data_IF_833821797809
#
_entry.id   IF_833821797809
#
_cell.length_a   1.000
_cell.length_b   1.000
_cell.length_c   1.000
_cell.angle_alpha   90.00
_cell.angle_beta   90.00
_cell.angle_gamma   90.00
#
_symmetry.space_group_name_H-M   'P 1'
#
loop_
_entity.id
_entity.type
_entity.pdbx_description
1 polymer ?
#
# COMPACT_ATOMS: atom_id res chain seq x y z
N UNK A 1 17.77 22.85 3.42
CA UNK A 1 17.25 21.81 4.11
C UNK A 1 15.74 21.97 3.69
N UNK A 2 15.13 20.64 3.39
CA UNK A 2 13.99 20.44 3.45
C UNK A 2 12.95 20.28 4.36
N UNK A 3 12.23 21.38 4.85
CA UNK A 3 11.39 21.59 6.39
C UNK A 3 10.04 21.08 6.00
N UNK A 4 9.38 21.50 7.25
CA UNK A 4 7.46 21.06 7.35
C UNK A 4 6.99 21.57 6.74
N UNK A 5 7.41 22.91 6.23
CA UNK A 5 6.31 24.06 5.39
C UNK A 5 7.05 23.71 3.96
N UNK A 6 8.20 23.43 3.19
CA UNK A 6 8.25 22.39 2.37
C UNK A 6 7.15 21.53 1.80
N UNK A 7 7.48 20.54 2.83
CA UNK A 7 6.26 19.27 2.59
C UNK A 7 4.87 19.53 2.29
N UNK A 8 4.67 20.41 3.32
CA UNK A 8 2.81 21.10 3.39
C UNK A 8 2.62 21.36 1.78
N UNK A 9 3.60 22.40 1.50
CA UNK A 9 3.35 22.81 0.12
C UNK A 9 3.13 22.09 -1.14
N UNK A 10 4.18 20.66 -0.83
CA UNK A 10 4.22 19.63 -1.99
C UNK A 10 3.01 18.68 -1.64
N UNK A 11 2.63 18.54 -0.46
CA UNK A 11 1.38 17.68 0.03
C UNK A 11 0.03 18.28 -0.66
N UNK A 12 -0.20 19.85 -0.52
CA UNK A 12 -1.20 20.51 -1.12
C UNK A 12 -1.24 20.83 -2.40
N UNK A 13 0.02 20.17 -3.12
CA UNK A 13 -0.14 20.28 -4.22
C UNK A 13 0.47 18.76 -5.24
N UNK A 14 0.00 18.00 -5.05
CA UNK A 14 0.08 16.35 -5.59
C UNK A 14 -0.67 16.49 -6.70
N UNK A 15 0.03 16.31 -7.96
CA UNK A 15 -0.59 15.72 -9.00
C UNK A 15 -1.60 15.02 -9.27
N UNK A 16 -2.76 15.47 -9.45
CA UNK A 16 -3.91 14.01 -9.42
C UNK A 16 -4.37 13.70 -10.78
N UNK A 17 -5.21 13.05 -11.72
CA UNK A 17 -6.20 13.25 -12.32
C UNK A 17 -7.56 13.79 -12.21
N UNK A 18 -7.76 14.59 -13.13
CA UNK A 18 -8.81 15.64 -13.11
C UNK A 18 -10.12 14.66 -12.70
N UNK A 19 -10.50 13.35 -13.50
CA UNK A 19 -11.37 12.47 -13.49
C UNK A 19 -12.42 13.05 -12.25
N UNK A 20 -14.00 12.13 -12.44
CA UNK A 20 -14.70 12.52 -11.47
C UNK A 20 -14.52 13.02 -10.47
N UNK A 21 -14.64 14.07 -10.31
CA UNK A 21 -13.34 14.93 -8.91
C UNK A 21 -12.14 14.70 -8.42
N UNK A 22 -10.83 15.23 -9.33
CA UNK A 22 -9.51 14.76 -9.24
C UNK A 22 -9.09 13.67 -8.06
N UNK A 23 -8.27 12.84 -8.79
CA UNK A 23 -8.48 11.35 -7.88
C UNK A 23 -7.94 11.48 -6.66
N UNK A 24 -8.49 10.82 -5.84
CA UNK A 24 -8.33 10.55 -4.24
C UNK A 24 -7.10 9.62 -4.18
N UNK A 25 -6.56 8.68 -4.87
CA UNK A 25 -5.73 7.55 -4.77
C UNK A 25 -4.00 8.13 -4.34
N UNK A 26 -3.90 9.22 -4.86
CA UNK A 26 -2.23 9.64 -4.51
C UNK A 26 -2.42 9.89 -2.67
N UNK A 27 -3.34 10.73 -2.43
CA UNK A 27 -3.63 11.37 -0.85
C UNK A 27 -4.37 10.10 -0.27
N UNK A 28 -4.62 9.56 -0.46
CA UNK A 28 -4.94 8.36 0.52
C UNK A 28 -3.57 7.75 0.19
N UNK A 29 -2.43 7.36 -0.54
CA UNK A 29 -1.25 6.49 -0.38
C UNK A 29 -0.52 6.80 0.66
N UNK A 30 -0.39 7.76 0.51
CA UNK A 30 0.55 9.36 1.39
C UNK A 30 0.06 9.39 2.95
N UNK A 31 -1.08 9.60 3.15
CA UNK A 31 -1.92 9.02 4.47
C UNK A 31 -1.36 7.63 4.79
N UNK A 32 -1.56 6.31 3.98
CA UNK A 32 -1.31 5.20 4.56
C UNK A 32 -0.14 4.84 4.94
N UNK A 33 0.84 5.36 4.13
CA UNK A 33 2.44 5.18 4.70
C UNK A 33 2.56 6.11 5.91
N UNK A 34 1.84 7.29 6.30
CA UNK A 34 2.08 7.76 7.17
C UNK A 34 1.74 7.10 8.55
N UNK A 35 0.59 6.70 7.96
CA UNK A 35 0.33 5.56 8.79
C UNK A 35 0.92 4.02 9.30
N UNK A 36 1.82 3.70 8.25
CA UNK A 36 2.86 2.85 8.46
C UNK A 36 4.00 3.37 9.17
N UNK A 37 4.33 4.48 9.35
CA UNK A 37 5.43 5.03 10.08
C UNK A 37 4.90 5.00 11.38
N UNK A 38 3.96 5.53 11.90
CA UNK A 38 3.03 5.85 12.83
C UNK A 38 2.88 4.45 13.85
N UNK A 39 2.69 3.37 12.74
CA UNK A 39 2.64 1.58 13.49
C UNK A 39 3.70 1.11 13.70
N UNK A 40 4.65 1.86 13.11
CA UNK A 40 6.25 1.03 13.21
C UNK A 40 6.74 0.02 11.96
N UNK A 41 5.69 0.07 10.92
CA UNK A 41 6.06 -0.81 9.87
C UNK A 41 6.47 -0.42 9.12
N UNK A 42 7.14 1.23 8.96
CA UNK A 42 8.55 2.09 8.26
C UNK A 42 8.95 2.80 9.38
N UNK A 43 10.15 2.89 8.68
CA UNK A 43 11.34 3.52 9.48
C UNK A 43 12.43 4.13 8.98
N UNK A 44 12.27 3.80 7.97
CA UNK A 44 13.37 4.42 6.82
C UNK A 44 13.12 5.16 5.81
N UNK A 45 14.00 5.48 5.00
CA UNK A 45 13.82 6.19 3.82
C UNK A 45 13.03 5.68 2.55
N UNK A 46 12.98 4.11 2.92
CA UNK A 46 12.82 2.90 1.82
C UNK A 46 11.18 2.68 2.72
N UNK A 47 10.39 2.64 1.37
CA UNK A 47 8.72 2.56 1.70
C UNK A 47 8.91 1.18 0.59
N UNK A 48 8.96 0.54 0.80
CA UNK A 48 8.44 -1.09 0.65
C UNK A 48 7.01 -1.52 0.49
N UNK A 49 6.41 -2.17 -0.65
CA UNK A 49 5.12 -2.59 -0.96
C UNK A 49 5.10 -4.20 0.24
N UNK A 50 4.24 -3.44 1.49
CA UNK A 50 4.10 -4.65 2.09
C UNK A 50 2.65 -4.74 2.30
N UNK A 51 1.87 -5.92 2.97
CA UNK A 51 0.73 -6.09 3.09
C UNK A 51 0.34 -5.53 3.82
N UNK A 52 0.72 -4.59 5.04
CA UNK A 52 0.11 -3.04 5.93
C UNK A 52 0.34 -1.69 5.30
N UNK A 53 1.03 -1.78 4.06
CA UNK A 53 0.60 -0.44 3.49
C UNK A 53 -0.72 -0.53 2.75
N UNK A 54 -0.59 -1.69 2.31
CA UNK A 54 -2.20 -2.02 0.64
C UNK A 54 -2.76 -1.49 2.21
N UNK A 55 -3.14 -2.97 3.43
CA UNK A 55 -4.42 -2.72 4.14
C UNK A 55 -4.48 -1.46 4.85
N UNK A 56 -3.48 -0.23 5.32
CA UNK A 56 -3.94 1.02 5.50
C UNK A 56 -4.60 1.71 4.18
N UNK A 57 -3.73 1.43 3.17
CA UNK A 57 -4.56 2.24 2.49
C UNK A 57 -5.94 1.81 1.67
N UNK A 58 -6.12 0.55 1.74
CA UNK A 58 -7.46 -0.34 1.56
C UNK A 58 -8.57 0.44 2.91
N UNK A 59 -8.35 0.52 3.83
CA UNK A 59 -8.78 0.90 5.06
C UNK A 59 -9.26 2.44 5.02
N UNK A 60 -8.17 3.20 4.34
CA UNK A 60 -8.41 4.96 4.71
C UNK A 60 -9.19 5.18 3.11
N UNK A 61 -8.90 4.06 2.21
CA UNK A 61 -10.08 4.62 1.10
C UNK A 61 -11.23 4.45 1.49
N UNK A 62 -11.92 3.24 2.21
CA UNK A 62 -13.22 2.95 2.86
C UNK A 62 -13.23 4.19 3.60
N UNK A 63 -12.54 4.58 4.69
CA UNK A 63 -12.58 5.62 5.87
C UNK A 63 -13.16 7.19 4.97
N UNK A 64 -12.40 7.65 4.04
CA UNK A 64 -12.40 9.31 3.47
C UNK A 64 -12.78 9.14 2.13
N UNK A 65 -12.86 8.09 1.02
CA UNK A 65 -13.40 8.19 -0.64
C UNK A 65 -14.77 8.12 -0.45
N UNK A 66 -15.41 8.90 -1.08
CA UNK A 66 -16.75 9.25 -1.38
C UNK A 66 -17.35 9.45 -2.69
N UNK A 67 -16.16 9.75 -3.28
CA UNK A 67 -17.02 9.50 -5.13
C UNK A 67 -16.71 8.52 -5.61
N UNK A 68 -17.25 8.12 -7.17
CA UNK A 68 -17.36 7.01 -7.76
C UNK A 68 -15.91 6.80 -8.20
N UNK A 69 -14.77 6.97 -8.34
CA UNK A 69 -13.20 6.00 -8.34
C UNK A 69 -13.79 5.00 -7.78
N UNK A 70 -12.38 4.04 -8.48
CA UNK A 70 -12.61 2.70 -8.52
C UNK A 70 -11.25 2.79 -7.74
N UNK A 71 -11.19 2.19 -6.18
CA UNK A 71 -9.77 1.68 -5.76
C UNK A 71 -9.02 1.20 -6.51
N UNK A 72 -7.45 1.01 -6.51
CA UNK A 72 -6.27 0.94 -7.18
C UNK A 72 -5.09 1.30 -6.40
N UNK A 73 -4.17 0.68 -5.79
CA UNK A 73 -3.05 0.89 -5.00
C UNK A 73 -1.86 1.04 -6.03
N UNK A 74 -1.93 0.28 -7.20
CA UNK A 74 -1.10 0.36 -8.09
C UNK A 74 -0.39 1.61 -8.48
N UNK A 75 -1.50 2.53 -9.69
CA UNK A 75 -1.11 3.56 -10.47
C UNK A 75 -0.90 4.84 -9.03
N UNK A 76 -1.08 4.93 -7.89
CA UNK A 76 -0.43 6.00 -6.97
C UNK A 76 0.79 5.58 -7.25
N UNK A 77 0.88 4.63 -6.47
CA UNK A 77 2.38 3.97 -6.11
C UNK A 77 3.13 4.49 -7.16
N UNK A 78 3.03 4.14 -7.99
CA UNK A 78 3.80 4.55 -9.53
C UNK A 78 3.97 5.85 -10.17
N UNK A 79 2.72 6.37 -9.78
CA UNK A 79 2.48 7.98 -10.31
C UNK A 79 3.25 8.88 -9.34
N UNK A 80 3.31 8.23 -7.95
CA UNK A 80 4.10 9.40 -7.18
C UNK A 80 5.28 9.96 -7.29
N UNK A 81 6.13 8.65 -8.01
CA UNK A 81 7.14 9.71 -8.90
C UNK A 81 7.54 10.72 -9.33
N UNK A 82 6.30 11.32 -9.77
CA UNK A 82 6.28 12.79 -10.50
C UNK A 82 6.07 14.16 -9.05
N UNK A 83 6.06 13.32 -7.56
CA UNK A 83 6.29 14.43 -7.08
C UNK A 83 7.67 14.12 -6.44
N UNK A 84 8.01 15.47 -5.49
CA UNK A 84 9.75 15.90 -5.46
C UNK A 84 10.24 15.28 -4.46
N UNK A 85 9.37 14.42 -3.84
CA UNK A 85 9.65 13.86 -2.40
C UNK A 85 9.83 12.55 -2.64
N UNK A 86 9.91 11.64 -3.79
CA UNK A 86 9.39 9.89 -3.98
C UNK A 86 10.58 9.76 -5.38
N UNK A 87 10.97 9.05 -5.10
CA UNK A 87 11.87 8.28 -6.38
C UNK A 87 11.38 6.74 -6.37
N UNK A 88 11.40 6.63 -7.49
CA UNK A 88 10.65 4.54 -7.57
C UNK A 88 12.03 3.71 -7.59
N UNK A 89 12.34 3.09 -7.07
CA UNK A 89 13.70 2.29 -7.15
C UNK A 89 13.34 0.87 -7.80
N UNK A 90 14.08 0.53 -8.96
CA UNK A 90 13.68 -0.70 -9.78
C UNK A 90 14.74 -1.84 -9.22
N UNK A 91 14.21 -3.12 -8.70
CA UNK A 91 14.91 -4.13 -8.78
C UNK A 91 16.17 -4.15 -10.20
N UNK A 92 16.83 -4.60 -9.67
CA UNK A 92 18.51 -4.65 -10.57
C UNK A 92 18.05 -5.81 -11.53
N UNK A 93 18.11 -5.64 -12.75
CA UNK A 93 17.91 -6.82 -14.12
C UNK A 93 16.30 -6.78 -14.10
N UNK A 94 15.74 -5.82 -13.38
CA UNK A 94 14.31 -5.44 -14.04
C UNK A 94 13.72 -4.34 -14.71
N UNK A 95 12.89 -4.31 -15.52
CA UNK A 95 12.45 -2.94 -15.92
C UNK A 95 10.79 -2.60 -15.88
N UNK A 96 10.40 -1.64 -15.63
CA UNK A 96 8.95 -1.66 -15.85
C UNK A 96 8.19 -1.44 -16.56
N UNK A 97 7.63 -2.28 -17.02
CA UNK A 97 6.98 -2.39 -18.58
C UNK A 97 5.98 -1.39 -18.65
N UNK A 98 6.08 -0.50 -19.37
CA UNK A 98 4.94 0.68 -19.67
C UNK A 98 3.67 0.48 -20.64
N UNK A 99 2.64 1.14 -20.51
CA UNK A 99 1.49 1.05 -21.39
C UNK A 99 2.12 2.16 -22.66
N UNK A 100 1.10 2.21 -23.61
CA UNK A 100 1.61 2.90 -24.39
C UNK A 100 1.35 4.94 -24.15
N UNK A 101 0.82 5.18 -22.83
CA UNK A 101 0.13 5.98 -22.14
C UNK A 101 1.17 6.53 -20.98
N UNK A 102 2.86 5.86 -21.25
CA UNK A 102 3.52 5.70 -20.10
C UNK A 102 2.88 5.24 -18.69
N UNK A 103 2.32 4.58 -18.44
CA UNK A 103 1.69 3.93 -16.87
C UNK A 103 2.24 2.44 -16.72
N UNK A 104 2.30 2.26 -15.57
CA UNK A 104 2.49 0.73 -15.36
C UNK A 104 1.15 -0.32 -15.84
N UNK A 105 1.38 -1.62 -16.27
CA UNK A 105 -0.17 -2.18 -16.57
C UNK A 105 -0.74 -2.91 -15.84
N UNK A 106 0.19 -3.71 -14.61
CA UNK A 106 -0.82 -4.04 -13.55
C UNK A 106 0.08 -4.08 -12.06
N UNK A 107 -0.52 -4.47 -11.06
CA UNK A 107 0.18 -4.71 -9.38
C UNK A 107 1.13 -5.94 -9.79
N UNK A 108 1.40 -6.87 -10.06
CA UNK A 108 2.29 -7.23 -10.40
C UNK A 108 3.26 -6.67 -11.48
N UNK A 109 3.12 -6.46 -12.28
CA UNK A 109 4.46 -5.86 -13.36
C UNK A 109 4.90 -4.60 -12.20
N UNK A 110 4.58 -3.96 -11.74
CA UNK A 110 4.67 -2.87 -10.48
C UNK A 110 5.31 -3.53 -9.49
N UNK A 111 5.26 -4.59 -8.59
CA UNK A 111 5.59 -5.14 -7.60
C UNK A 111 6.73 -5.80 -7.94
N UNK A 112 6.68 -6.81 -9.38
CA UNK A 112 8.23 -7.63 -9.44
C UNK A 112 9.14 -6.58 -9.94
N UNK A 113 8.80 -5.64 -10.25
CA UNK A 113 10.11 -4.76 -11.29
C UNK A 113 10.50 -3.69 -10.47
N UNK A 114 10.03 -2.82 -8.99
CA UNK A 114 9.67 -2.23 -8.11
C UNK A 114 10.81 -2.99 -6.86
N UNK A 115 12.21 -2.20 -6.88
CA UNK A 115 12.01 -2.72 -5.07
C UNK A 115 11.39 -2.37 -3.84
N UNK A 116 11.48 -0.81 -4.14
CA UNK A 116 11.24 0.29 -2.73
C UNK A 116 11.09 1.53 -3.46
N UNK A 117 10.09 2.55 -2.93
CA UNK A 117 10.34 3.63 -2.91
C UNK A 117 10.95 4.53 -2.00
N UNK A 118 12.23 5.25 -2.53
CA UNK A 118 12.57 6.44 -1.27
C UNK A 118 12.14 8.01 -1.44
N UNK A 119 12.31 8.20 -0.58
CA UNK A 119 11.95 9.45 0.07
C UNK A 119 12.86 10.07 0.36
N UNK A 120 12.50 11.32 0.69
CA UNK A 120 13.81 12.37 1.17
C UNK A 120 13.89 12.26 2.65
N UNK A 121 15.08 12.36 2.82
CA UNK A 121 15.69 11.90 4.53
C UNK A 121 14.48 13.10 5.66
N UNK A 122 14.96 14.06 4.86
CA UNK A 122 14.34 14.87 5.94
C UNK A 122 12.03 14.72 6.17
N UNK A 123 11.84 14.32 5.09
CA UNK A 123 10.57 13.66 5.15
C UNK A 123 10.27 12.60 6.19
N UNK A 124 11.38 11.83 5.74
CA UNK A 124 11.23 10.62 7.32
C UNK A 124 11.29 10.76 8.23
N UNK A 125 12.72 11.90 8.79
CA UNK A 125 12.40 12.37 9.87
C UNK A 125 10.96 13.11 10.53
N UNK A 126 10.51 14.33 9.80
CA UNK A 126 8.95 14.20 9.98
C UNK A 126 7.89 13.38 10.52
N UNK A 127 8.03 12.55 9.38
CA UNK A 127 7.08 11.27 9.56
C UNK A 127 7.09 10.69 10.68
N UNK A 128 8.69 10.06 11.65
CA UNK A 128 8.88 9.54 12.92
C UNK A 128 8.45 10.14 14.36
N UNK A 129 8.65 11.64 13.66
CA UNK A 129 7.93 12.70 14.86
C UNK A 129 6.50 12.81 14.82
N UNK A 130 5.48 12.73 15.77
CA UNK A 130 4.60 12.44 16.03
C UNK A 130 3.83 13.85 15.92
N UNK A 131 4.45 14.69 16.14
CA UNK A 131 3.57 16.16 15.98
C UNK A 131 4.03 16.95 14.42
N UNK A 132 4.89 16.50 13.69
CA UNK A 132 4.86 16.87 12.34
C UNK A 132 4.01 15.80 11.40
N UNK A 133 3.95 14.57 12.03
CA UNK A 133 2.67 13.45 11.70
C UNK A 133 1.40 14.12 12.14
N UNK A 134 0.87 14.62 13.19
CA UNK A 134 -0.27 14.95 13.11
C UNK A 134 -0.48 15.72 11.87
N UNK A 135 0.17 16.95 11.89
CA UNK A 135 0.14 18.38 11.21
C UNK A 135 0.27 17.36 10.11
N UNK A 136 1.02 16.68 9.11
CA UNK A 136 0.61 16.45 7.90
C UNK A 136 -0.48 15.87 7.60
N UNK A 137 -0.88 14.98 8.13
CA UNK A 137 -1.81 14.25 8.39
C UNK A 137 -3.28 15.16 8.29
N UNK A 138 -3.18 15.98 9.49
CA UNK A 138 -4.49 17.12 8.94
C UNK A 138 -4.61 17.89 7.82
N UNK A 139 -3.24 18.28 6.96
CA UNK A 139 -3.41 18.95 6.07
C UNK A 139 -3.91 18.38 4.94
N UNK A 140 -3.36 17.02 4.65
CA UNK A 140 -3.83 15.96 3.74
C UNK A 140 -5.87 15.91 4.05
N UNK A 141 -6.14 15.33 5.60
CA UNK A 141 -7.79 15.40 5.52
C UNK A 141 -8.42 16.03 4.58
N UNK A 142 -7.78 17.59 5.57
CA UNK A 142 -8.23 18.92 5.28
C UNK A 142 -8.70 19.13 3.81
N UNK A 143 -7.47 19.21 3.02
CA UNK A 143 -6.97 19.64 1.93
C UNK A 143 -8.14 18.64 0.55
N UNK A 144 -8.02 17.35 0.97
CA UNK A 144 -8.32 16.59 -0.19
C UNK A 144 -9.80 15.08 0.32
N UNK A 145 -10.22 15.34 1.30
CA UNK A 145 -11.06 15.32 2.75
C UNK A 145 -11.78 15.84 3.59
N UNK A 146 -12.02 17.28 3.21
CA UNK A 146 -12.79 17.75 3.81
C UNK A 146 -14.21 17.22 4.52
N UNK A 147 -14.82 16.50 3.58
CA UNK A 147 -16.50 16.22 3.87
C UNK A 147 -16.29 14.63 4.36
N UNK A 148 -15.27 14.47 4.59
CA UNK A 148 -14.89 13.06 5.61
C UNK A 148 -14.86 13.28 7.20
N UNK A 149 -15.57 13.06 8.24
CA UNK A 149 -15.16 13.29 9.13
C UNK A 149 -14.58 12.48 9.85
N UNK A 150 -13.54 12.97 10.93
CA UNK A 150 -12.48 11.78 12.07
C UNK A 150 -12.77 9.97 11.84
N UNK A 151 -12.38 9.16 10.73
CA UNK A 151 -12.25 8.28 10.79
C UNK A 151 -11.36 6.94 11.50
N UNK A 152 -11.61 6.21 12.42
CA UNK A 152 -10.00 5.38 12.76
C UNK A 152 -9.91 4.42 11.37
N UNK A 153 -8.76 4.36 11.21
CA UNK A 153 -8.15 3.39 10.00
C UNK A 153 -7.38 2.38 10.74
N UNK A 154 -6.70 1.37 10.62
CA UNK A 154 -6.57 0.05 10.97
C UNK A 154 -6.01 -1.08 9.63
N UNK A 155 -5.64 -2.03 10.64
CA UNK A 155 -5.01 -3.22 9.55
C UNK A 155 -6.00 -4.62 9.43
N UNK A 156 -7.37 -4.35 10.94
CA UNK A 156 -8.21 -5.60 10.91
C UNK A 156 -8.20 -6.50 9.51
N UNK A 157 -8.34 -5.69 8.50
CA UNK A 157 -8.76 -6.57 7.33
C UNK A 157 -7.72 -7.67 7.06
N UNK A 158 -6.74 -7.45 7.36
CA UNK A 158 -5.48 -8.70 7.40
C UNK A 158 -5.55 -9.62 8.56
N UNK A 159 -6.22 -9.31 9.59
CA UNK A 159 -6.81 -10.37 11.37
C UNK A 159 -7.51 -11.97 10.54
N UNK A 160 -8.39 -10.74 9.22
CA UNK A 160 -9.51 -11.81 8.91
C UNK A 160 -9.21 -12.78 7.53
N UNK A 161 -8.12 -11.92 7.12
CA UNK A 161 -7.39 -13.30 5.67
C UNK A 161 -6.73 -13.76 6.70
N UNK A 162 -5.85 -13.67 7.64
CA UNK A 162 -4.92 -14.75 8.75
C UNK A 162 -5.90 -15.60 9.09
N UNK A 163 -7.28 -15.24 9.77
CA UNK A 163 -8.27 -16.17 10.16
C UNK A 163 -8.68 -17.33 9.10
N UNK A 164 -8.68 -16.86 7.54
CA UNK A 164 -8.88 -17.77 6.59
C UNK A 164 -7.84 -18.23 6.14
N UNK A 165 -7.07 -17.85 6.45
CA UNK A 165 -5.08 -18.69 5.85
C UNK A 165 -5.39 -19.87 6.64
N UNK A 166 -5.27 -19.44 8.12
CA UNK A 166 -5.28 -20.18 9.52
C UNK A 166 -6.22 -21.91 9.50
N UNK A 167 -7.33 -21.28 9.31
CA UNK A 167 -8.63 -22.29 9.30
C UNK A 167 -9.17 -22.95 8.18
N UNK A 168 -9.03 -22.58 6.80
CA UNK A 168 -9.29 -23.19 5.87
C UNK A 168 -8.39 -24.51 5.26
N UNK A 169 -8.97 -25.30 4.55
CA UNK A 169 -8.23 -26.49 4.37
C UNK A 169 -7.88 -25.99 2.88
N UNK A 170 -6.32 -26.51 2.61
CA UNK A 170 -5.79 -26.27 0.88
C UNK A 170 -6.86 -26.42 0.03
N UNK A 171 -7.91 -27.35 -0.11
CA UNK A 171 -8.85 -27.89 -1.01
C UNK A 171 -10.25 -26.17 -0.98
N UNK A 172 -10.65 -26.27 -0.12
CA UNK A 172 -11.30 -24.70 0.03
C UNK A 172 -10.69 -23.94 -0.65
N UNK A 173 -9.48 -23.10 -0.02
CA UNK A 173 -8.68 -22.59 -0.59
C UNK A 173 -8.54 -22.30 -2.08
N UNK A 174 -8.18 -23.84 -3.06
CA UNK A 174 -7.97 -23.66 -4.20
C UNK A 174 -9.45 -23.18 -4.73
N UNK A 175 -10.71 -23.68 -4.53
CA UNK A 175 -12.11 -23.32 -4.80
C UNK A 175 -11.64 -21.78 -4.58
N UNK A 176 -11.94 -21.46 -3.45
CA UNK A 176 -11.82 -19.78 -3.19
C UNK A 176 -10.99 -19.37 -4.07
N UNK A 177 -9.71 -19.28 -4.57
CA UNK A 177 -9.22 -18.56 -5.79
C UNK A 177 -9.70 -18.88 -6.97
N UNK A 178 -10.11 -20.02 -7.45
CA UNK A 178 -11.12 -20.23 -9.06
C UNK A 178 -11.93 -19.61 -8.68
N UNK A 179 -12.75 -19.30 -7.79
CA UNK A 179 -14.26 -18.06 -7.36
C UNK A 179 -13.71 -16.79 -7.84
N UNK A 180 -13.13 -16.57 -7.16
CA UNK A 180 -12.48 -14.98 -6.71
C UNK A 180 -11.92 -14.71 -8.58
N UNK A 181 -10.54 -15.24 -8.85
CA UNK A 181 -10.71 -15.28 -10.18
C UNK A 181 -11.36 -14.76 -11.32
N UNK A 182 -12.41 -15.51 -11.20
CA UNK A 182 -14.52 -15.24 -11.91
C UNK A 182 -14.73 -14.38 -11.48
N UNK A 183 -14.68 -13.59 -10.09
CA UNK A 183 -15.58 -12.53 -10.33
C UNK A 183 -14.83 -11.69 -10.14
N UNK A 184 -13.50 -11.36 -9.68
CA UNK A 184 -12.81 -9.64 -9.42
C UNK A 184 -12.31 -9.79 -10.63
N UNK A 185 -11.66 -7.84 -10.96
CA UNK A 185 -10.87 -7.69 -12.18
C UNK A 185 -9.44 -7.99 -11.39
N UNK A 186 -8.64 -7.90 -12.78
CA UNK A 186 -7.64 -8.59 -12.59
C UNK A 186 -6.42 -7.57 -11.43
N UNK A 187 -6.59 -6.71 -11.36
CA UNK A 187 -5.71 -6.10 -10.33
C UNK A 187 -6.25 -6.12 -8.82
N UNK A 188 -7.67 -6.36 -8.44
CA UNK A 188 -7.83 -6.84 -7.28
C UNK A 188 -7.77 -7.97 -6.78
N UNK A 189 -8.00 -9.28 -7.77
CA UNK A 189 -6.98 -10.45 -8.11
C UNK A 189 -5.99 -10.52 -7.78
N UNK A 190 -4.65 -9.80 -8.05
CA UNK A 190 -3.18 -9.36 -7.91
C UNK A 190 -2.93 -8.90 -6.30
N UNK A 191 -3.58 -7.74 -6.18
CA UNK A 191 -3.65 -7.21 -4.73
C UNK A 191 -4.07 -8.04 -3.53
N UNK A 192 -5.07 -9.02 -4.07
CA UNK A 192 -5.44 -10.54 -2.92
C UNK A 192 -4.60 -11.52 -2.94
N UNK A 193 -4.30 -11.84 -4.06
CA UNK A 193 -3.03 -12.91 -4.01
C UNK A 193 -1.21 -12.82 -3.16
N UNK A 194 -1.48 -11.09 -3.69
CA UNK A 194 -0.08 -10.46 -2.95
C UNK A 194 -0.55 -10.51 -1.30
N UNK A 195 -1.65 -9.98 -0.54
CA UNK A 195 -1.98 -10.34 0.72
C UNK A 195 -1.67 -10.78 1.16
N UNK A 196 -2.47 -12.18 0.50
CA UNK A 196 -2.42 -13.76 0.99
C UNK A 196 -0.82 -14.25 0.84
N UNK A 197 -0.53 -14.44 0.12
CA UNK A 197 1.16 -14.64 0.39
C UNK A 197 2.03 -14.01 1.44
N UNK A 198 2.08 -13.10 1.49
CA UNK A 198 2.77 -11.90 2.89
C UNK A 198 2.36 -12.64 3.78
N UNK A 199 1.06 -12.75 4.19
CA UNK A 199 0.75 -13.28 5.39
C UNK A 199 0.89 -14.77 5.90
N UNK A 200 0.39 -15.58 4.50
CA UNK A 200 1.25 -16.69 4.80
C UNK A 200 2.47 -17.06 5.09
N UNK A 201 3.35 -16.30 4.19
CA UNK A 201 4.88 -16.18 4.53
C UNK A 201 5.18 -16.54 5.95
N UNK A 202 4.32 -15.10 6.69
CA UNK A 202 4.62 -14.33 7.96
C UNK A 202 4.65 -15.55 8.83
N UNK A 203 3.03 -16.62 9.04
CA UNK A 203 2.46 -17.19 9.38
C UNK A 203 2.78 -18.64 9.40
N UNK A 204 3.89 -19.20 8.20
CA UNK A 204 4.54 -20.58 8.05
C UNK A 204 5.33 -20.62 9.84
N UNK A 205 5.78 -20.16 10.28
CA UNK A 205 5.89 -20.57 11.37
C UNK A 205 5.12 -21.17 12.50
N UNK A 206 4.32 -20.49 12.54
CA UNK A 206 2.82 -20.60 13.50
C UNK A 206 2.63 -21.99 12.89
N UNK A 207 1.95 -21.76 11.45
CA UNK A 207 1.55 -23.22 10.98
C UNK A 207 2.53 -24.82 11.15
N UNK A 208 3.59 -24.76 11.50
CA UNK A 208 4.72 -25.79 11.58
C UNK A 208 4.66 -25.69 12.94
N UNK A 209 4.55 -25.22 14.08
CA UNK A 209 4.89 -25.09 15.35
C UNK A 209 6.24 -25.09 15.70
N UNK A 210 6.56 -24.71 15.24
CA UNK A 210 8.56 -24.07 15.04
C UNK A 210 9.12 -25.48 14.49
N UNK A 211 8.20 -26.49 14.13
CA UNK A 211 9.03 -27.66 13.37
C UNK A 211 9.41 -27.54 12.40
N UNK A 212 10.80 -27.61 12.39
CA UNK A 212 11.12 -27.62 10.06
C UNK A 212 10.80 -29.14 10.24
N UNK A 213 10.25 -30.04 9.92
CA UNK A 213 10.07 -31.09 9.04
C UNK A 213 11.36 -31.33 8.06
N UNK A 214 12.56 -31.45 8.26
CA UNK A 214 13.72 -31.84 7.95
C UNK A 214 13.12 -33.76 7.67
N UNK A 215 13.16 -33.97 6.23
CA UNK A 215 12.76 -35.15 5.74
C UNK A 215 14.35 -36.17 6.22
N UNK A 216 14.07 -36.93 7.15
CA UNK A 216 15.72 -37.93 7.49
C UNK A 216 14.99 -38.59 6.08
N UNK A 217 15.86 -38.78 4.65
CA UNK A 217 15.95 -39.96 4.63
C UNK A 217 17.25 -40.92 4.94
N UNK A 218 16.21 -42.18 5.52
CA UNK A 218 16.88 -43.36 5.59
C UNK A 218 17.38 -44.15 4.73
#
# INVERSE_FOLDING_TARGET
MKDISYYIACFKKLKRAPNLGEAPHKPILLLSVIDCYNAGYINSERIYIIAELMAYFKSNWQAYVRTAHIMNFTLPFFHMSREPFWDLIEKRGYEIELTSKKSIKSFNALYTATDYAEIDKELMILFLNNESTALLKSILLQQYFSHSGRQKTNTYYLDSITKDILNESGVLYSKKLEKISKTMNEEEYEEKIFLRSSLFNENIPIIYNYTCYVSRYS
#
